data_IF_333635618110
#
_entry.id   IF_333635618110
#
_cell.length_a   1.000
_cell.length_b   1.000
_cell.length_c   1.000
_cell.angle_alpha   90.00
_cell.angle_beta   90.00
_cell.angle_gamma   90.00
#
_symmetry.space_group_name_H-M   'P 1'
#
loop_
_entity.id
_entity.type
_entity.pdbx_description
1 polymer ?
#
# COMPACT_ATOMS: atom_id res chain seq x y z
N UNK A 1 18.18 8.08 11.38
CA UNK A 1 18.89 8.26 10.30
C UNK A 1 17.88 6.75 9.30
N UNK A 2 17.51 7.27 8.59
CA UNK A 2 16.82 6.11 7.46
C UNK A 2 17.77 5.22 6.86
N UNK A 3 18.26 4.29 6.93
CA UNK A 3 19.27 3.55 6.21
C UNK A 3 19.23 3.37 4.60
N UNK A 4 20.09 2.92 3.84
CA UNK A 4 19.95 2.81 2.42
C UNK A 4 19.09 1.84 2.23
N UNK A 5 19.42 0.80 2.86
CA UNK A 5 18.36 -0.58 3.13
C UNK A 5 16.89 -0.36 3.16
N UNK A 6 16.41 0.67 4.00
CA UNK A 6 14.85 1.16 4.04
C UNK A 6 14.34 1.59 2.86
N UNK A 7 15.17 2.58 1.46
CA UNK A 7 14.88 2.49 0.44
C UNK A 7 14.44 1.13 -0.67
N UNK A 8 15.73 0.20 -0.07
CA UNK A 8 15.41 -0.84 -1.04
C UNK A 8 14.56 -1.83 -0.60
N UNK A 9 14.31 -1.79 0.40
CA UNK A 9 13.78 -2.83 0.76
C UNK A 9 12.18 -2.80 1.10
N UNK A 10 11.98 -1.26 1.49
CA UNK A 10 10.37 -0.94 2.05
C UNK A 10 9.91 -1.30 0.79
N UNK A 11 10.17 -0.85 -0.15
CA UNK A 11 9.15 -1.25 -1.19
C UNK A 11 8.68 -2.23 -1.51
N UNK A 12 9.80 -3.26 -2.21
CA UNK A 12 9.68 -4.74 -2.18
C UNK A 12 9.05 -5.40 -0.82
N UNK A 13 9.02 -5.14 -0.07
CA UNK A 13 8.10 -5.95 1.53
C UNK A 13 6.84 -5.13 1.09
N UNK A 14 6.52 -4.04 1.07
CA UNK A 14 5.64 -3.64 0.64
C UNK A 14 4.76 -4.50 -0.58
N UNK A 15 5.52 -4.25 -1.66
CA UNK A 15 4.64 -5.03 -2.81
C UNK A 15 4.41 -6.01 -2.41
N UNK A 16 5.26 -7.29 -1.64
CA UNK A 16 5.03 -9.08 -1.23
C UNK A 16 3.49 -8.44 -0.27
N UNK A 17 3.70 -7.75 1.01
CA UNK A 17 2.29 -7.62 1.98
C UNK A 17 0.97 -7.17 1.27
N UNK A 18 1.39 -6.07 0.51
CA UNK A 18 0.04 -6.00 -1.01
C UNK A 18 -0.39 -7.16 -1.43
N UNK A 19 0.32 -7.63 -2.25
CA UNK A 19 0.21 -8.60 -3.22
C UNK A 19 -0.70 -10.23 -2.27
N UNK A 20 0.08 -10.01 -1.04
CA UNK A 20 -0.27 -11.24 -0.41
C UNK A 20 -2.12 -10.57 0.48
N UNK A 21 -1.83 -9.97 0.85
CA UNK A 21 -3.25 -9.46 1.81
C UNK A 21 -4.15 -9.15 0.63
N UNK A 22 -4.22 -8.45 -0.50
CA UNK A 22 -5.22 -8.41 -1.60
C UNK A 22 -5.44 -9.83 -2.08
N UNK A 23 -4.62 -10.46 -2.78
CA UNK A 23 -4.95 -11.86 -2.77
C UNK A 23 -5.72 -12.44 -1.54
N UNK A 24 -5.60 -12.54 -0.55
CA UNK A 24 -5.95 -13.02 0.76
C UNK A 24 -7.58 -12.62 0.58
N UNK A 25 -7.57 -11.35 0.67
CA UNK A 25 -8.67 -10.40 1.16
C UNK A 25 -10.07 -11.04 -0.64
N UNK A 26 -9.29 -10.73 -1.74
CA UNK A 26 -9.95 -11.24 -2.89
C UNK A 26 -10.80 -12.96 -3.22
N UNK A 27 -9.68 -13.79 -2.74
CA UNK A 27 -9.91 -15.34 -2.36
C UNK A 27 -10.86 -16.21 -1.69
N UNK A 28 -10.53 -15.55 -0.11
CA UNK A 28 -11.35 -15.88 0.53
C UNK A 28 -12.23 -14.60 1.57
N UNK A 29 -11.97 -13.72 1.69
CA UNK A 29 -12.89 -12.92 2.19
C UNK A 29 -14.24 -12.31 1.92
N UNK A 30 -13.72 -11.85 0.25
CA UNK A 30 -14.27 -11.35 -1.00
C UNK A 30 -14.25 -9.52 -1.24
N UNK A 31 -15.32 -9.61 -1.97
CA UNK A 31 -14.65 -7.75 -2.40
C UNK A 31 -15.18 -6.95 -1.53
N UNK A 32 -16.17 -6.92 -0.69
CA UNK A 32 -15.92 -5.97 0.67
C UNK A 32 -14.75 -5.63 1.43
N UNK A 33 -13.95 -7.13 1.93
CA UNK A 33 -12.73 -7.25 2.14
C UNK A 33 -11.47 -6.32 1.60
N UNK A 34 -11.87 -6.17 0.16
CA UNK A 34 -10.63 -5.65 -0.40
C UNK A 34 -10.87 -4.26 -0.78
N UNK A 35 -12.29 -3.63 -0.83
CA UNK A 35 -12.51 -2.63 -0.95
C UNK A 35 -12.38 -2.20 -0.06
N UNK A 36 -12.54 -2.33 1.37
CA UNK A 36 -12.11 -1.90 2.87
C UNK A 36 -10.73 -1.58 2.83
N UNK A 37 -9.80 -3.04 2.16
CA UNK A 37 -8.49 -2.26 2.38
C UNK A 37 -7.82 -1.36 1.33
N UNK A 38 -8.02 -1.63 0.42
CA UNK A 38 -8.05 -0.01 -0.56
C UNK A 38 -8.22 0.95 0.10
N UNK A 39 -9.61 1.10 0.40
CA UNK A 39 -10.15 2.33 1.00
C UNK A 39 -9.08 2.96 2.47
N UNK A 40 -8.80 1.72 2.95
CA UNK A 40 -8.10 2.59 4.52
C UNK A 40 -6.75 2.56 4.08
N UNK A 41 -6.45 1.70 3.20
CA UNK A 41 -4.78 2.15 2.58
C UNK A 41 -4.52 3.84 1.81
N UNK A 42 -6.27 4.06 1.57
CA UNK A 42 -5.54 4.68 0.31
C UNK A 42 -5.93 6.34 1.24
N UNK A 43 -7.01 6.23 2.30
CA UNK A 43 -7.02 7.03 3.66
C UNK A 43 -5.36 7.34 4.32
N UNK A 44 -4.48 6.51 4.69
CA UNK A 44 -3.34 6.52 4.92
C UNK A 44 -2.11 7.38 3.90
N UNK A 45 -2.39 7.13 2.57
CA UNK A 45 -2.11 7.62 1.91
C UNK A 45 -2.21 9.44 1.46
N UNK A 46 -3.57 9.75 1.68
CA UNK A 46 -4.21 11.14 2.02
C UNK A 46 -3.65 11.54 3.23
N UNK A 47 -3.46 11.38 4.50
CA UNK A 47 -2.60 11.29 5.61
C UNK A 47 -1.16 12.03 5.18
N UNK A 48 -0.50 11.16 4.55
CA UNK A 48 1.32 10.75 4.28
C UNK A 48 1.04 13.22 3.12
N UNK A 49 0.06 12.83 2.24
CA UNK A 49 -0.02 13.85 1.05
C UNK A 49 -0.41 15.29 2.02
N UNK A 50 -1.32 15.09 3.34
CA UNK A 50 -1.58 16.43 3.77
C UNK A 50 -0.13 16.76 4.63
N UNK A 51 0.44 15.96 5.01
CA UNK A 51 1.56 16.23 6.53
C UNK A 51 2.50 16.44 5.15
N UNK A 52 2.99 15.71 3.78
CA UNK A 52 4.08 16.06 3.39
C UNK A 52 3.45 17.86 2.51
N UNK A 53 2.29 18.29 2.47
CA UNK A 53 1.67 19.68 1.96
C UNK A 53 1.67 20.86 2.91
N UNK A 54 1.77 20.49 4.65
CA UNK A 54 2.55 21.29 4.98
C UNK A 54 3.51 21.72 5.72
N UNK A 55 4.77 21.04 5.32
CA UNK A 55 6.13 21.21 5.39
C UNK A 55 6.77 22.53 4.71
N UNK A 56 6.93 23.52 5.38
CA UNK A 56 7.19 24.78 5.01
C UNK A 56 9.05 24.74 4.39
N UNK A 57 9.36 25.75 3.98
CA UNK A 57 10.81 25.82 3.20
C UNK A 57 11.84 25.81 4.47
N UNK A 58 12.63 25.39 4.20
CA UNK A 58 13.94 25.04 5.40
C UNK A 58 13.57 24.04 6.55
N UNK A 59 12.61 23.04 6.02
CA UNK A 59 11.86 22.16 7.40
C UNK A 59 11.85 20.49 6.09
N UNK A 60 12.76 20.63 5.10
CA UNK A 60 12.81 19.13 4.32
C UNK A 60 12.87 18.36 4.69
N UNK A 61 13.80 17.87 5.73
CA UNK A 61 14.22 16.78 6.80
C UNK A 61 12.89 16.17 7.14
N UNK A 62 11.87 17.59 7.48
CA UNK A 62 10.68 16.83 7.92
C UNK A 62 9.76 15.99 6.73
N UNK A 63 9.98 16.23 5.69
CA UNK A 63 9.01 16.04 4.34
C UNK A 63 9.76 14.24 4.24
N UNK A 64 10.75 14.13 4.66
CA UNK A 64 11.54 12.87 4.10
C UNK A 64 10.96 11.42 4.55
N UNK A 65 10.82 11.42 6.11
CA UNK A 65 9.81 10.55 6.70
C UNK A 65 8.32 10.34 5.56
N UNK A 66 7.18 11.33 5.64
CA UNK A 66 6.43 10.97 5.23
C UNK A 66 6.33 10.94 3.52
N UNK A 67 7.05 11.34 2.98
CA UNK A 67 7.77 10.88 1.54
C UNK A 67 8.37 9.28 1.35
N UNK A 68 9.06 8.66 2.07
CA UNK A 68 9.20 7.71 2.06
C UNK A 68 8.51 6.49 2.32
N UNK A 69 7.40 6.81 3.32
CA UNK A 69 6.38 5.63 3.70
C UNK A 69 5.10 5.99 2.39
N UNK A 70 5.24 7.37 2.06
CA UNK A 70 3.87 7.02 0.93
C UNK A 70 4.84 6.66 -0.32
N UNK A 71 6.22 6.78 -0.58
CA UNK A 71 6.45 6.47 -1.89
C UNK A 71 7.08 5.20 -1.85
N UNK A 72 7.66 4.66 -1.12
CA UNK A 72 8.13 3.17 -0.38
C UNK A 72 6.80 2.32 -0.06
N UNK A 73 6.31 2.62 0.93
CA UNK A 73 5.29 1.97 1.98
C UNK A 73 3.83 1.86 0.37
N UNK A 74 3.21 2.83 0.86
CA UNK A 74 2.02 2.72 0.69
C UNK A 74 1.01 2.70 -0.90
N UNK A 75 1.95 3.31 -1.14
CA UNK A 75 2.02 3.17 -3.27
C UNK A 75 2.08 1.98 -3.77
N UNK A 76 3.26 1.16 -2.85
CA UNK A 76 3.94 0.11 -3.31
C UNK A 76 2.83 -0.90 -2.93
N UNK A 77 2.37 -0.92 -1.75
CA UNK A 77 1.79 -1.73 -1.22
C UNK A 77 0.17 -1.84 -2.06
N UNK A 78 -0.54 -0.39 -2.29
CA UNK A 78 -2.01 -0.47 -2.72
C UNK A 78 -1.78 -0.86 -4.34
N UNK A 79 -0.92 -0.93 -5.06
CA UNK A 79 -0.70 -1.38 -6.51
C UNK A 79 -0.76 -3.04 -6.12
N UNK A 80 0.07 -3.42 -5.49
CA UNK A 80 0.16 -5.12 -5.03
C UNK A 80 -1.27 -5.19 -4.65
N UNK A 81 -1.88 -4.78 -3.89
CA UNK A 81 -3.70 -5.16 -3.46
C UNK A 81 -4.45 -5.34 -4.07
N UNK A 82 -4.17 -4.32 -5.21
CA UNK A 82 -5.19 -4.56 -6.28
C UNK A 82 -4.81 -5.23 -6.86
N UNK A 83 -3.37 -5.70 -7.80
CA UNK A 83 -3.22 -6.86 -8.38
C UNK A 83 -3.41 -8.00 -7.91
N UNK A 84 -2.92 -8.57 -6.11
CA UNK A 84 -3.42 -9.32 -5.81
C UNK A 84 -5.19 -9.70 -5.46
N UNK A 85 -5.86 -8.82 -5.03
CA UNK A 85 -6.91 -8.97 -4.87
C UNK A 85 -7.90 -9.45 -6.67
N UNK A 86 -7.42 -8.53 -8.00
CA UNK A 86 -7.75 -9.28 -8.77
C UNK A 86 -7.46 -10.65 -9.07
N UNK A 87 -6.29 -11.21 -8.68
CA UNK A 87 -6.12 -12.56 -8.97
C UNK A 87 -6.68 -13.62 -7.88
N UNK A 88 -6.79 -13.24 -6.70
CA UNK A 88 -7.69 -14.09 -5.43
C UNK A 88 -9.17 -13.94 -6.02
N UNK A 89 -9.68 -12.68 -6.68
CA UNK A 89 -11.24 -12.89 -7.18
C UNK A 89 -11.58 -13.99 -8.32
N UNK A 90 -10.32 -13.81 -9.29
CA UNK A 90 -10.48 -14.53 -10.23
C UNK A 90 -10.27 -16.03 -10.25
N UNK A 91 -9.96 -16.30 -9.27
CA UNK A 91 -9.49 -17.91 -8.64
C UNK A 91 -10.83 -18.16 -7.79
N UNK A 92 -11.36 -17.15 -7.03
CA UNK A 92 -12.42 -18.01 -5.99
C UNK A 92 -13.73 -17.88 -7.07
N UNK A 93 -13.76 -16.85 -8.31
CA UNK A 93 -15.05 -17.39 -9.06
C UNK A 93 -14.77 -18.44 -9.84
N UNK A 94 -13.90 -19.08 -10.35
CA UNK A 94 -13.64 -20.43 -11.10
C UNK A 94 -13.79 -21.32 -9.96
N UNK A 95 -13.05 -21.03 -8.90
CA UNK A 95 -13.70 -22.15 -7.73
C UNK A 95 -15.21 -22.91 -7.29
N UNK A 96 -16.01 -21.57 -7.58
CA UNK A 96 -17.27 -21.72 -6.92
C UNK A 96 -18.36 -22.14 -8.10
N UNK A 97 -17.58 -21.99 -9.56
CA UNK A 97 -18.39 -22.13 -10.54
C UNK A 97 -18.88 -23.37 -10.96
#
# INVERSE_FOLDING_TARGET
MVDIATFAYLPLISLIFGAVSGFVAGRWIGIKALIWLIGLTSAVALVLIVMLAGVETGEEEQAFGPFVWLTGGVLPFLFAVIMGGVGGRSLSARTNA
#
